data_IF_883131640175
#
_entry.id   IF_883131640175
#
_cell.length_a   1.000
_cell.length_b   1.000
_cell.length_c   1.000
_cell.angle_alpha   90.00
_cell.angle_beta   90.00
_cell.angle_gamma   90.00
#
_symmetry.space_group_name_H-M   'P 1'
#
loop_
_entity.id
_entity.type
_entity.pdbx_description
1 polymer ?
#
# COMPACT_ATOMS: atom_id res chain seq x y z
N UNK A 1 -3.78 -10.12 17.80
CA UNK A 1 -3.52 -8.61 17.30
C UNK A 1 -2.11 -8.16 17.09
N UNK A 2 -2.13 -6.97 15.92
CA UNK A 2 -0.99 -6.69 16.23
C UNK A 2 -1.45 -5.16 16.51
N UNK A 3 -0.06 -4.41 17.56
CA UNK A 3 -0.12 -3.22 18.29
C UNK A 3 0.79 -2.82 18.01
N UNK A 4 0.51 -1.30 17.38
CA UNK A 4 1.59 0.11 17.33
C UNK A 4 1.14 1.15 18.20
N UNK A 5 0.69 0.92 19.22
CA UNK A 5 -0.74 2.10 19.60
C UNK A 5 -1.83 1.96 19.96
N UNK A 6 -2.00 1.17 18.97
CA UNK A 6 -3.53 0.81 18.17
C UNK A 6 -3.72 -0.88 18.02
N UNK A 7 -5.05 -1.07 17.71
CA UNK A 7 -5.36 -2.93 17.29
C UNK A 7 -5.15 -2.55 16.47
N UNK A 8 -4.27 -2.97 15.49
CA UNK A 8 -4.37 -2.89 13.57
C UNK A 8 -5.43 -4.32 13.14
N UNK A 9 -4.85 -5.17 13.39
CA UNK A 9 -5.75 -6.30 12.82
C UNK A 9 -5.85 -7.26 14.26
N UNK A 10 -6.74 -7.99 13.78
CA UNK A 10 -7.54 -9.53 15.21
C UNK A 10 -8.39 -10.43 14.19
N UNK A 11 -7.64 -11.58 14.79
CA UNK A 11 -8.55 -12.57 15.13
C UNK A 11 -8.85 -13.33 16.15
N UNK A 12 -10.36 -13.92 16.35
CA UNK A 12 -10.90 -14.49 17.79
C UNK A 12 -11.15 -15.51 17.47
N UNK A 13 -11.70 -16.58 18.06
CA UNK A 13 -12.35 -17.70 18.52
C UNK A 13 -13.93 -16.78 18.50
N UNK A 14 -14.98 -18.22 17.49
CA UNK A 14 -16.41 -17.54 17.60
C UNK A 14 -17.20 -16.84 18.94
N UNK A 15 -16.40 -17.28 19.62
CA UNK A 15 -17.03 -17.40 21.33
C UNK A 15 -16.42 -15.88 21.90
N UNK A 16 -15.54 -15.35 21.36
CA UNK A 16 -14.77 -14.54 21.31
C UNK A 16 -14.72 -13.09 20.58
N UNK A 17 -15.08 -13.20 19.35
CA UNK A 17 -15.69 -12.75 18.31
C UNK A 17 -16.34 -11.24 18.77
N UNK A 18 -17.35 -11.47 19.34
CA UNK A 18 -17.99 -10.26 20.58
C UNK A 18 -17.14 -9.28 21.01
N UNK A 19 -16.21 -10.39 22.26
CA UNK A 19 -15.65 -9.15 23.56
C UNK A 19 -14.62 -8.72 22.66
N UNK A 20 -13.63 -8.95 21.71
CA UNK A 20 -12.59 -8.86 20.67
C UNK A 20 -13.09 -7.28 19.86
N UNK A 21 -14.16 -7.31 19.31
CA UNK A 21 -14.49 -5.95 18.73
C UNK A 21 -15.29 -5.03 19.30
N UNK A 22 -15.39 -5.30 20.83
CA UNK A 22 -15.66 -4.24 22.16
C UNK A 22 -14.33 -4.16 22.18
N UNK A 23 -13.56 -4.55 22.52
CA UNK A 23 -12.04 -4.35 22.87
C UNK A 23 -11.33 -3.28 21.64
N UNK A 24 -11.61 -3.55 20.54
CA UNK A 24 -10.60 -2.91 19.43
C UNK A 24 -11.45 -1.20 19.01
N UNK A 25 -12.84 -1.46 19.22
CA UNK A 25 -14.01 0.12 18.93
C UNK A 25 -13.96 0.50 19.92
N UNK A 26 -13.88 -0.06 21.74
CA UNK A 26 -14.04 0.63 22.85
C UNK A 26 -12.72 1.07 23.59
N UNK A 27 -11.53 1.83 22.75
CA UNK A 27 -10.56 2.68 23.28
C UNK A 27 -9.93 1.47 24.91
N UNK A 28 -10.01 0.15 24.69
CA UNK A 28 -9.44 -0.52 25.89
C UNK A 28 -8.01 -1.05 25.80
N UNK A 29 -7.69 -0.92 24.30
CA UNK A 29 -6.17 -0.46 24.05
C UNK A 29 -5.31 0.61 24.90
N UNK A 30 -6.05 1.78 25.31
CA UNK A 30 -4.71 2.66 25.97
C UNK A 30 -5.99 2.72 27.69
N UNK A 31 -7.30 2.18 27.48
CA UNK A 31 -7.47 2.31 29.05
C UNK A 31 -7.13 0.91 29.98
N UNK A 32 -7.09 0.09 29.44
CA UNK A 32 -6.67 -1.20 30.04
C UNK A 32 -4.89 -1.42 30.01
N UNK A 33 -4.36 -1.57 31.38
CA UNK A 33 -3.28 -1.58 31.69
C UNK A 33 -2.50 -3.30 30.67
N UNK A 34 -3.10 -4.16 30.37
CA UNK A 34 -2.69 -5.72 30.29
C UNK A 34 -1.98 -5.13 28.77
N UNK A 35 -1.83 -4.87 27.72
CA UNK A 35 -1.21 -5.13 26.62
C UNK A 35 0.03 -3.79 27.23
N UNK A 36 0.08 -2.84 27.54
CA UNK A 36 1.26 -2.07 28.07
C UNK A 36 1.76 -2.60 29.36
N UNK A 37 1.41 -3.45 29.83
CA UNK A 37 2.43 -4.48 31.13
C UNK A 37 2.71 -5.57 30.49
N UNK A 38 2.00 -6.29 29.59
CA UNK A 38 3.13 -7.68 28.71
C UNK A 38 4.25 -6.75 28.49
N UNK A 39 3.65 -5.79 27.40
CA UNK A 39 5.17 -5.52 26.72
C UNK A 39 6.04 -5.17 27.37
N UNK A 40 6.11 -4.04 28.94
CA UNK A 40 6.73 -3.43 30.11
C UNK A 40 7.65 -4.87 30.40
N UNK A 41 7.02 -5.88 30.41
CA UNK A 41 7.37 -6.57 31.49
C UNK A 41 9.08 -7.40 30.66
N UNK A 42 9.18 -6.72 29.24
CA UNK A 42 10.05 -7.95 28.29
C UNK A 42 9.94 -9.36 28.34
N UNK A 43 9.25 -10.17 29.02
CA UNK A 43 8.97 -11.48 29.46
C UNK A 43 8.82 -12.41 28.01
N UNK A 44 9.87 -13.40 27.76
CA UNK A 44 9.93 -14.01 26.70
C UNK A 44 9.18 -15.43 26.76
N UNK A 45 8.07 -15.54 26.96
CA UNK A 45 6.56 -16.75 27.16
C UNK A 45 5.34 -16.35 27.23
N UNK A 46 5.04 -16.93 27.63
CA UNK A 46 3.26 -16.62 28.45
C UNK A 46 3.25 -16.00 29.77
N UNK A 47 2.12 -15.01 29.36
CA UNK A 47 2.45 -14.14 31.23
C UNK A 47 1.24 -14.38 31.32
N UNK A 48 0.58 -14.69 32.72
CA UNK A 48 -0.55 -14.42 33.18
C UNK A 48 -1.23 -13.30 33.66
N UNK A 49 -2.09 -13.15 34.39
CA UNK A 49 -2.64 -11.81 34.76
C UNK A 49 -1.71 -11.26 36.27
N UNK A 50 -1.02 -12.23 37.15
CA UNK A 50 -0.74 -12.62 38.27
C UNK A 50 0.95 -12.34 37.97
N UNK A 51 1.55 -12.22 37.21
CA UNK A 51 2.90 -12.07 36.77
C UNK A 51 3.15 -10.65 36.39
N UNK A 52 1.52 -10.06 35.85
CA UNK A 52 2.40 -8.96 35.80
C UNK A 52 1.16 -7.55 36.66
N UNK A 53 -0.22 -7.84 36.57
CA UNK A 53 -1.28 -7.62 38.02
C UNK A 53 -1.00 -7.91 38.81
N UNK A 54 -0.93 -6.42 39.96
CA UNK A 54 -1.10 -6.79 41.35
C UNK A 54 -3.05 -6.64 41.18
N UNK A 55 -3.43 -7.44 42.50
CA UNK A 55 -4.99 -7.45 42.45
C UNK A 55 -5.71 -6.54 42.47
N UNK A 56 -5.21 -5.00 42.79
CA UNK A 56 -5.84 -4.14 43.09
C UNK A 56 -6.02 -3.70 41.50
N UNK A 57 -4.93 -3.85 41.29
CA UNK A 57 -4.77 -3.27 39.69
C UNK A 57 -5.73 -4.06 38.83
N UNK A 58 -5.58 -5.01 38.83
CA UNK A 58 -6.72 -6.19 37.68
C UNK A 58 -8.52 -5.92 38.46
N UNK A 59 -8.52 -5.35 39.82
CA UNK A 59 -10.00 -5.05 39.73
C UNK A 59 -10.34 -3.86 39.45
N UNK A 60 -9.59 -3.10 39.31
CA UNK A 60 -9.59 -1.56 38.95
C UNK A 60 -9.60 -1.75 37.28
N UNK A 61 -9.48 -2.14 36.48
CA UNK A 61 -8.98 -2.14 35.33
C UNK A 61 -10.61 -2.43 34.19
N UNK A 62 -10.72 -1.32 33.67
CA UNK A 62 -11.92 -1.53 32.72
C UNK A 62 -12.10 -2.69 31.65
N UNK A 63 -11.28 -3.13 30.84
CA UNK A 63 -10.93 -4.53 29.82
C UNK A 63 -11.68 -5.26 30.99
N UNK A 64 -11.65 -6.05 31.91
CA UNK A 64 -12.08 -6.86 32.98
C UNK A 64 -13.30 -6.72 33.58
N UNK A 65 -13.40 -5.53 33.99
CA UNK A 65 -14.67 -5.14 35.01
C UNK A 65 -15.96 -5.21 33.82
N UNK A 66 -15.74 -4.44 32.43
CA UNK A 66 -16.72 -4.24 31.44
C UNK A 66 -16.85 -4.80 30.31
N UNK A 67 -15.98 -5.76 30.11
CA UNK A 67 -15.82 -6.93 29.16
C UNK A 67 -15.80 -8.41 29.57
N UNK A 68 -14.20 -8.35 30.23
CA UNK A 68 -14.38 -9.83 30.35
C UNK A 68 -15.11 -10.66 31.56
N UNK A 69 -15.50 -9.87 32.65
CA UNK A 69 -16.14 -10.66 33.51
C UNK A 69 -17.36 -10.93 33.07
N UNK A 70 -18.38 -9.81 32.75
CA UNK A 70 -19.47 -9.63 32.05
C UNK A 70 -19.75 -11.18 30.98
N UNK A 71 -18.64 -11.35 30.17
CA UNK A 71 -18.84 -12.50 29.40
C UNK A 71 -18.26 -14.48 30.06
N UNK A 72 -18.09 -13.88 31.58
CA UNK A 72 -17.45 -15.00 32.37
C UNK A 72 -16.23 -15.56 32.22
N UNK A 73 -15.61 -14.53 31.49
CA UNK A 73 -13.82 -14.66 31.35
C UNK A 73 -12.95 -14.09 32.58
N UNK A 74 -12.16 -14.28 33.07
CA UNK A 74 -11.39 -13.75 34.13
C UNK A 74 -10.16 -13.98 34.28
N UNK A 75 -9.41 -14.85 33.11
CA UNK A 75 -8.23 -15.38 33.19
C UNK A 75 -7.65 -15.33 31.98
N UNK A 76 -6.55 -15.13 31.64
CA UNK A 76 -5.30 -15.61 30.83
C UNK A 76 -4.00 -16.04 30.67
N UNK A 77 -3.73 -16.72 29.60
CA UNK A 77 -2.44 -17.01 28.88
C UNK A 77 -1.94 -15.73 28.37
N UNK A 78 -0.88 -15.27 28.06
CA UNK A 78 -0.62 -14.10 26.87
C UNK A 78 0.93 -14.19 26.62
N UNK A 79 0.89 -13.83 25.63
CA UNK A 79 2.70 -13.68 24.75
C UNK A 79 2.21 -12.38 23.90
N UNK A 80 3.78 -11.85 24.16
CA UNK A 80 4.14 -10.93 22.87
C UNK A 80 4.81 -11.31 21.79
N UNK A 81 5.27 -11.33 20.52
CA UNK A 81 5.73 -11.71 19.91
C UNK A 81 6.34 -10.27 18.74
N UNK A 82 7.72 -9.54 18.91
CA UNK A 82 7.90 -8.30 18.29
C UNK A 82 8.10 -8.85 17.06
N UNK A 83 7.73 -7.73 15.61
CA UNK A 83 7.71 -8.51 14.39
C UNK A 83 8.98 -7.23 13.90
N UNK A 84 9.32 -8.20 12.63
CA UNK A 84 10.13 -7.32 11.44
C UNK A 84 9.92 -6.05 11.32
N UNK A 85 8.29 -5.69 11.24
CA UNK A 85 7.51 -4.18 11.03
C UNK A 85 7.55 -3.32 11.93
N UNK A 86 8.56 -3.73 12.90
CA UNK A 86 8.15 -2.71 14.29
C UNK A 86 6.55 -2.85 14.96
N UNK A 87 6.17 -3.81 14.70
CA UNK A 87 4.91 -4.25 15.23
C UNK A 87 5.00 -5.41 16.49
N UNK A 88 4.09 -5.81 16.83
CA UNK A 88 3.84 -6.78 18.20
C UNK A 88 2.25 -7.42 17.70
N UNK A 89 2.92 -8.64 17.64
CA UNK A 89 2.05 -9.52 17.55
C UNK A 89 1.70 -10.34 18.95
N UNK A 90 0.59 -9.83 19.52
CA UNK A 90 0.13 -10.52 20.83
C UNK A 90 -0.88 -11.26 20.34
N UNK A 91 -0.73 -12.80 21.52
CA UNK A 91 -1.54 -13.64 21.58
C UNK A 91 -2.13 -13.99 23.11
N UNK A 92 -3.26 -14.30 23.04
CA UNK A 92 -4.23 -14.52 24.40
C UNK A 92 -4.71 -15.73 24.25
N UNK A 93 -4.83 -16.63 25.21
CA UNK A 93 -5.72 -17.28 25.61
C UNK A 93 -6.63 -16.65 26.27
N UNK A 94 -7.57 -16.67 26.48
CA UNK A 94 -8.88 -16.61 27.76
C UNK A 94 -9.36 -17.53 28.60
N UNK A 95 -9.91 -17.33 29.75
CA UNK A 95 -9.92 -18.71 30.67
C UNK A 95 -11.34 -17.97 31.11
N UNK A 96 -12.27 -19.30 31.47
CA UNK A 96 -13.67 -18.60 32.24
C UNK A 96 -12.87 -18.47 33.89
N UNK A 97 -13.99 -17.92 34.30
CA UNK A 97 -13.57 -17.19 36.00
C UNK A 97 -13.61 -18.31 36.92
N UNK A 98 -14.41 -19.21 36.22
CA UNK A 98 -15.24 -20.18 37.54
C UNK A 98 -13.90 -20.79 37.36
N UNK A 99 -13.38 -21.41 36.48
CA UNK A 99 -11.68 -22.14 36.76
C UNK A 99 -10.60 -22.09 37.54
N UNK A 100 -10.56 -20.69 38.03
CA UNK A 100 -9.05 -20.10 38.74
C UNK A 100 -8.23 -19.47 37.67
N UNK A 101 -7.26 -19.55 37.95
CA UNK A 101 -5.80 -19.08 37.27
C UNK A 101 -4.76 -19.85 36.40
N UNK A 102 -4.54 -19.85 35.56
CA UNK A 102 -3.50 -20.45 34.44
C UNK A 102 -2.71 -21.00 35.27
N UNK A 103 -2.78 -22.44 35.67
CA UNK A 103 -1.87 -23.25 36.10
C UNK A 103 -0.07 -23.27 35.27
N UNK A 104 0.84 -23.34 36.48
CA UNK A 104 2.27 -23.62 35.80
C UNK A 104 2.06 -24.46 34.96
N UNK A 105 1.87 -25.29 34.90
CA UNK A 105 1.81 -27.12 34.14
C UNK A 105 1.39 -26.25 32.68
N UNK A 106 0.51 -25.53 32.58
CA UNK A 106 -0.25 -25.61 31.42
C UNK A 106 0.25 -24.03 30.69
N UNK A 107 1.45 -23.24 31.30
CA UNK A 107 2.46 -22.22 30.91
C UNK A 107 3.28 -22.89 30.26
N UNK A 108 4.27 -23.93 30.90
CA UNK A 108 5.15 -24.83 30.50
C UNK A 108 4.81 -25.46 28.90
N UNK A 109 3.47 -26.19 29.02
CA UNK A 109 2.54 -26.74 27.35
C UNK A 109 2.85 -25.56 26.77
N UNK A 110 2.51 -24.32 26.89
CA UNK A 110 1.94 -23.09 26.06
C UNK A 110 3.52 -22.54 25.28
N UNK A 111 4.62 -22.42 26.40
CA UNK A 111 5.78 -22.09 25.67
C UNK A 111 6.33 -22.75 25.20
N UNK A 112 6.17 -24.24 25.21
CA UNK A 112 6.48 -25.15 24.18
C UNK A 112 6.16 -24.52 22.51
N UNK A 113 4.66 -24.25 22.78
CA UNK A 113 4.58 -23.63 21.21
C UNK A 113 4.77 -22.62 20.69
N UNK A 114 5.91 -21.60 21.69
CA UNK A 114 5.94 -20.26 21.46
C UNK A 114 7.25 -20.32 20.55
N UNK A 115 8.22 -21.24 20.39
CA UNK A 115 8.86 -20.77 19.41
C UNK A 115 8.26 -21.51 17.90
N UNK A 116 7.53 -22.18 17.58
CA UNK A 116 6.36 -22.40 16.21
C UNK A 116 5.57 -20.71 16.32
N UNK A 117 5.61 -20.67 17.03
CA UNK A 117 4.30 -19.39 16.82
C UNK A 117 4.98 -17.88 16.70
N UNK A 118 6.57 -18.02 17.04
CA UNK A 118 7.32 -16.89 16.93
C UNK A 118 7.70 -17.48 15.32
N UNK A 119 8.02 -18.36 14.90
CA UNK A 119 9.28 -18.68 13.72
C UNK A 119 7.70 -18.49 12.65
N UNK A 120 6.36 -19.09 12.78
CA UNK A 120 5.43 -18.69 11.57
C UNK A 120 5.25 -17.51 11.65
N UNK A 121 5.05 -16.63 12.56
CA UNK A 121 4.77 -14.88 12.56
C UNK A 121 6.01 -14.45 11.83
N UNK A 122 7.28 -14.47 12.26
CA UNK A 122 8.68 -14.06 11.63
C UNK A 122 8.56 -14.35 10.03
N UNK A 123 7.93 -15.55 9.83
CA UNK A 123 8.16 -15.88 8.35
C UNK A 123 6.66 -15.36 7.41
N UNK A 124 5.60 -15.17 7.88
CA UNK A 124 4.45 -14.16 7.57
C UNK A 124 4.50 -13.39 7.38
N UNK A 125 5.73 -12.48 8.56
CA UNK A 125 5.79 -10.93 8.51
C UNK A 125 6.96 -10.69 7.47
N UNK A 126 7.54 -11.40 7.19
CA UNK A 126 9.19 -11.55 6.26
C UNK A 126 8.48 -11.47 4.60
N UNK A 127 7.54 -12.92 4.64
CA UNK A 127 6.95 -12.62 3.02
C UNK A 127 6.02 -11.48 3.20
N UNK A 128 5.23 -10.58 3.50
CA UNK A 128 4.54 -9.81 3.60
C UNK A 128 5.30 -8.86 2.83
N UNK A 129 6.46 -8.08 3.42
CA UNK A 129 7.64 -7.39 3.39
C UNK A 129 8.17 -7.74 1.85
N UNK A 130 8.90 -8.77 1.53
CA UNK A 130 8.98 -9.00 0.32
C UNK A 130 8.08 -9.05 -1.10
N UNK A 131 6.63 -9.06 -0.47
CA UNK A 131 5.33 -9.05 -1.41
C UNK A 131 5.24 -7.58 -1.88
N UNK A 132 5.62 -6.81 -0.50
CA UNK A 132 5.59 -5.66 -1.44
C UNK A 132 6.96 -4.66 -1.55
N UNK A 133 7.93 -5.02 -1.30
CA UNK A 133 9.33 -5.08 -2.27
C UNK A 133 8.79 -5.49 -3.65
N UNK A 134 8.53 -6.69 -3.98
CA UNK A 134 8.17 -7.60 -5.60
C UNK A 134 7.64 -6.65 -6.10
N UNK A 135 5.94 -5.99 -5.56
CA UNK A 135 5.12 -4.84 -6.10
C UNK A 135 5.59 -4.08 -6.48
N UNK A 136 6.81 -3.20 -5.66
CA UNK A 136 7.16 -2.08 -6.04
C UNK A 136 7.77 -1.96 -7.35
N UNK A 137 8.73 -3.16 -7.16
CA UNK A 137 9.88 -3.67 -8.27
C UNK A 137 9.31 -3.63 -9.74
N UNK A 138 7.99 -4.37 -9.72
CA UNK A 138 7.66 -4.86 -10.86
C UNK A 138 6.72 -3.23 -11.30
N UNK A 139 6.97 -2.43 -10.78
CA UNK A 139 6.24 -1.60 -11.15
C UNK A 139 7.34 -0.31 -11.59
N UNK A 140 8.17 -0.53 -11.17
CA UNK A 140 9.64 0.31 -11.50
C UNK A 140 10.13 -0.42 -13.20
N UNK A 141 9.74 -1.20 -12.95
CA UNK A 141 10.50 -2.56 -14.33
C UNK A 141 9.55 -1.79 -15.39
N UNK A 142 8.37 -1.27 -15.17
CA UNK A 142 7.11 -0.24 -16.41
C UNK A 142 7.36 1.04 -16.23
N UNK A 143 8.79 1.81 -15.46
CA UNK A 143 9.04 3.14 -15.81
C UNK A 143 7.81 3.49 -14.51
N UNK A 144 7.00 3.10 -13.30
CA UNK A 144 6.16 3.95 -12.47
C UNK A 144 6.75 3.99 -11.23
N UNK A 145 6.77 5.73 -10.68
CA UNK A 145 7.41 5.68 -9.48
C UNK A 145 6.26 4.85 -8.41
N UNK A 146 6.72 4.50 -7.59
CA UNK A 146 5.12 3.83 -6.79
C UNK A 146 6.35 3.62 -5.51
N UNK A 147 5.20 3.64 -4.29
CA UNK A 147 5.50 2.74 -3.09
C UNK A 147 3.98 1.89 -2.49
N UNK A 148 4.73 1.44 -1.91
CA UNK A 148 3.65 0.41 -0.83
C UNK A 148 3.37 1.10 0.38
N UNK A 149 2.15 0.95 1.02
CA UNK A 149 1.59 1.52 2.38
C UNK A 149 1.18 0.48 3.32
N UNK A 150 1.10 0.75 4.74
CA UNK A 150 0.18 0.16 5.46
C UNK A 150 -0.93 0.82 5.67
N UNK A 151 -2.41 0.49 6.25
CA UNK A 151 -3.38 1.30 7.17
C UNK A 151 -3.03 2.58 7.75
N UNK A 152 -2.40 2.69 8.05
CA UNK A 152 -1.66 4.24 8.84
C UNK A 152 -0.53 4.91 8.27
N UNK A 153 -0.76 4.78 6.57
CA UNK A 153 0.45 5.22 5.71
C UNK A 153 2.05 5.39 5.93
N UNK A 154 2.62 3.90 6.90
CA UNK A 154 3.51 3.59 6.60
C UNK A 154 3.85 2.88 5.67
N UNK A 155 4.90 3.24 5.22
CA UNK A 155 6.26 2.94 3.75
C UNK A 155 6.74 1.35 4.76
N UNK A 156 6.02 0.10 3.12
CA UNK A 156 6.49 -1.00 3.56
C UNK A 156 7.64 -1.10 2.59
N UNK A 157 7.37 -0.63 1.30
CA UNK A 157 8.27 -0.64 0.03
C UNK A 157 8.01 0.30 -0.65
N UNK A 158 9.65 1.04 -1.27
CA UNK A 158 9.53 1.90 -2.45
C UNK A 158 10.55 1.55 -3.20
N UNK A 159 9.87 1.91 -4.96
CA UNK A 159 10.90 1.69 -5.66
C UNK A 159 12.02 3.38 -5.79
N UNK A 160 13.12 2.69 -6.59
CA UNK A 160 14.17 4.06 -6.81
C UNK A 160 13.50 5.02 -7.41
N UNK A 161 12.55 4.54 -8.67
CA UNK A 161 12.02 5.84 -8.87
C UNK A 161 11.20 6.75 -8.28
N UNK A 162 10.51 6.12 -7.60
CA UNK A 162 9.71 7.26 -6.42
C UNK A 162 10.41 8.20 -5.23
N UNK A 163 11.93 7.28 -4.68
CA UNK A 163 12.41 7.75 -4.06
C UNK A 163 13.72 8.98 -4.36
N UNK A 164 13.70 9.02 -6.35
CA UNK A 164 14.19 9.81 -7.03
C UNK A 164 13.23 11.24 -7.27
N UNK A 165 11.67 11.22 -6.79
CA UNK A 165 11.10 11.96 -6.82
C UNK A 165 11.20 13.39 -5.66
N UNK A 166 12.15 13.31 -5.38
CA UNK A 166 12.42 14.67 -4.26
C UNK A 166 11.68 15.83 -4.44
N UNK A 167 11.44 16.31 -5.61
CA UNK A 167 10.78 17.50 -5.47
C UNK A 167 8.88 17.85 -4.84
N UNK A 168 8.49 16.31 -5.51
CA UNK A 168 7.32 15.66 -5.01
C UNK A 168 6.90 15.13 -3.59
N UNK A 169 8.05 14.47 -3.41
CA UNK A 169 7.71 13.56 -2.05
C UNK A 169 8.94 13.78 -1.19
N UNK A 170 8.60 13.44 -0.08
CA UNK A 170 9.53 13.79 1.29
C UNK A 170 9.45 12.72 2.64
N UNK A 171 10.26 12.39 3.10
CA UNK A 171 9.98 11.11 3.80
C UNK A 171 10.46 11.61 5.27
N UNK A 172 9.06 11.46 6.10
CA UNK A 172 9.09 11.41 7.86
C UNK A 172 9.89 10.09 8.72
N UNK A 173 10.01 10.78 9.52
CA UNK A 173 10.73 9.71 10.86
C UNK A 173 9.55 8.71 10.85
N UNK A 174 9.58 7.44 11.41
CA UNK A 174 9.30 6.39 11.47
C UNK A 174 8.28 5.63 9.88
N UNK A 175 9.11 5.76 9.22
CA UNK A 175 9.03 5.52 7.40
C UNK A 175 7.31 5.89 6.80
N UNK A 176 7.61 6.93 7.23
CA UNK A 176 6.39 7.47 6.74
C UNK A 176 6.81 8.78 5.85
N UNK A 177 5.74 8.78 4.57
CA UNK A 177 5.88 9.87 3.20
C UNK A 177 5.07 10.77 3.54
N UNK A 178 5.34 12.02 3.03
CA UNK A 178 3.90 12.96 2.69
C UNK A 178 4.13 13.59 1.33
N UNK A 179 3.27 14.05 0.76
CA UNK A 179 3.85 15.04 -0.71
C UNK A 179 3.75 16.44 -0.52
N UNK A 180 5.00 17.14 -0.99
CA UNK A 180 5.22 18.34 -0.55
C UNK A 180 4.20 19.35 -0.76
N UNK A 181 3.43 18.68 -1.46
CA UNK A 181 1.67 19.58 -2.35
C UNK A 181 1.16 19.59 -1.06
N UNK A 182 1.08 20.71 -0.33
CA UNK A 182 0.02 20.64 1.00
C UNK A 182 -1.65 19.72 0.42
N UNK A 183 -1.93 20.27 -0.81
CA UNK A 183 -3.70 19.76 -0.51
C UNK A 183 -3.38 18.64 -1.25
N UNK A 184 -2.11 18.44 -2.16
CA UNK A 184 -1.96 17.06 -2.33
C UNK A 184 -1.96 16.05 -1.11
N UNK A 185 -1.24 16.30 -0.33
CA UNK A 185 -1.08 15.57 0.82
C UNK A 185 -2.16 15.48 2.03
N UNK A 186 -3.15 16.64 2.00
CA UNK A 186 -4.62 16.33 2.33
C UNK A 186 -5.41 15.22 2.09
N UNK A 187 -5.32 15.10 0.31
CA UNK A 187 -6.03 14.03 -0.53
C UNK A 187 -5.44 12.78 -0.12
N UNK A 188 -3.86 12.61 0.17
CA UNK A 188 -3.13 11.17 0.26
C UNK A 188 -4.05 10.99 1.46
N UNK A 189 -3.94 11.90 2.55
CA UNK A 189 -3.91 11.46 3.73
C UNK A 189 -5.80 11.17 4.03
N UNK A 190 -6.21 11.77 3.59
CA UNK A 190 -7.77 10.76 3.27
C UNK A 190 -7.77 10.23 2.66
N UNK A 191 -7.57 9.69 1.56
CA UNK A 191 -7.53 8.34 0.71
C UNK A 191 -6.94 7.43 1.72
N UNK A 192 -5.99 7.32 2.73
CA UNK A 192 -5.60 6.28 3.60
C UNK A 192 -6.51 6.39 4.60
N UNK A 193 -7.10 7.14 5.23
CA UNK A 193 -8.58 7.00 5.84
C UNK A 193 -9.60 5.97 5.41
N UNK A 194 -9.97 6.20 4.19
CA UNK A 194 -11.09 5.92 3.57
C UNK A 194 -10.67 4.06 3.15
N UNK A 195 -9.25 4.01 3.06
CA UNK A 195 -9.31 2.46 2.59
C UNK A 195 -9.73 1.38 3.23
N UNK A 196 -10.07 1.33 4.63
CA UNK A 196 -10.63 0.39 5.71
C UNK A 196 -12.19 0.05 4.77
N UNK A 197 -12.91 1.49 3.74
CA UNK A 197 -14.02 1.14 3.68
C UNK A 197 -14.48 0.18 2.99
N UNK A 198 -15.71 -1.19 2.90
CA UNK A 198 -15.96 -2.18 1.42
C UNK A 198 -16.07 -1.63 0.87
N UNK A 199 -15.39 -1.33 -0.64
CA UNK A 199 -15.56 -1.42 -1.61
C UNK A 199 -14.70 -0.10 -1.93
N UNK A 200 -13.54 0.95 -1.57
CA UNK A 200 -12.69 1.34 -1.49
C UNK A 200 -12.35 1.53 -3.23
N UNK A 201 -12.86 2.56 -3.62
CA UNK A 201 -11.86 2.68 -5.08
C UNK A 201 -10.33 3.10 -5.52
N UNK A 202 -9.61 3.31 -6.33
CA UNK A 202 -8.54 4.18 -6.63
C UNK A 202 -9.07 5.62 -6.91
N UNK A 203 -8.20 5.80 -6.24
CA UNK A 203 -8.30 7.84 -6.30
C UNK A 203 -7.47 8.62 -6.89
N UNK A 204 -7.63 9.51 -7.73
CA UNK A 204 -6.19 9.91 -8.37
C UNK A 204 -6.53 11.80 -8.57
N UNK A 205 -5.55 12.27 -7.95
CA UNK A 205 -5.14 13.25 -7.92
C UNK A 205 -4.18 14.07 -8.59
N UNK A 206 -4.40 15.93 -8.91
CA UNK A 206 -3.17 16.28 -8.82
C UNK A 206 -1.89 16.70 -8.28
N UNK A 207 -0.87 16.30 -7.66
CA UNK A 207 0.49 16.99 -7.11
C UNK A 207 1.38 17.61 -8.17
N UNK A 208 1.22 19.38 -7.46
CA UNK A 208 1.88 20.28 -7.88
C UNK A 208 3.96 19.94 -7.72
N UNK A 209 4.12 20.57 -8.84
CA UNK A 209 5.98 20.73 -7.93
C UNK A 209 5.69 22.20 -7.43
N UNK A 210 7.53 22.35 -6.56
CA UNK A 210 7.39 23.24 -5.85
C UNK A 210 7.62 24.66 -6.81
N UNK A 211 7.57 24.66 -7.82
CA UNK A 211 7.72 26.00 -8.35
C UNK A 211 6.67 25.93 -9.87
N UNK A 212 6.19 27.15 -10.18
CA UNK A 212 5.76 27.38 -11.31
C UNK A 212 6.93 26.73 -12.60
N UNK A 213 6.12 26.25 -13.43
CA UNK A 213 7.37 25.15 -14.35
C UNK A 213 7.22 24.23 -13.71
N UNK A 214 7.72 23.47 -12.59
CA UNK A 214 7.94 21.78 -12.50
C UNK A 214 7.15 21.31 -12.95
N UNK A 215 6.89 19.89 -13.72
CA UNK A 215 6.23 19.28 -13.95
C UNK A 215 5.03 18.55 -12.99
N UNK A 216 4.30 18.50 -13.46
CA UNK A 216 3.10 18.20 -12.51
C UNK A 216 2.88 16.76 -12.61
N UNK A 217 2.63 16.44 -11.72
CA UNK A 217 2.38 15.10 -11.08
C UNK A 217 1.08 14.56 -10.91
N UNK A 218 0.26 13.54 -11.65
CA UNK A 218 -0.95 12.35 -10.85
C UNK A 218 -0.38 11.44 -10.23
N UNK A 219 -0.99 11.79 -8.89
CA UNK A 219 -0.51 10.89 -7.83
C UNK A 219 -1.79 9.55 -7.59
N UNK A 220 -1.72 8.79 -7.67
CA UNK A 220 -2.94 7.63 -7.81
C UNK A 220 -2.67 6.80 -6.81
N UNK A 221 -3.95 6.66 -5.71
CA UNK A 221 -4.10 5.68 -4.52
C UNK A 221 -4.70 4.45 -4.51
N UNK A 222 -4.18 3.40 -4.88
CA UNK A 222 -4.84 2.46 -4.92
C UNK A 222 -4.64 1.37 -4.03
N UNK A 223 -6.09 1.30 -3.91
CA UNK A 223 -6.27 0.30 -2.82
C UNK A 223 -5.91 -1.37 -2.80
N UNK A 224 -5.11 -1.95 -2.14
CA UNK A 224 -4.74 -3.52 -2.40
C UNK A 224 -5.88 -4.39 -1.53
N UNK A 225 -6.83 -5.02 -2.43
CA UNK A 225 -7.65 -6.15 -1.74
C UNK A 225 -6.75 -7.18 -1.36
N UNK A 226 -7.35 -6.96 0.00
CA UNK A 226 -7.30 -7.93 0.79
C UNK A 226 -8.31 -9.41 0.66
N UNK A 227 -7.36 -10.70 1.49
CA UNK A 227 -8.09 -11.91 1.75
C UNK A 227 -8.50 -11.41 3.07
N UNK A 228 -9.56 -11.52 3.64
CA UNK A 228 -10.07 -11.34 5.21
C UNK A 228 -9.62 -12.20 6.50
N UNK A 229 -9.04 -13.26 5.77
CA UNK A 229 -8.00 -14.11 6.67
C UNK A 229 -6.54 -13.94 6.86
N UNK A 230 -5.56 -12.43 6.42
CA UNK A 230 -4.54 -11.91 6.63
C UNK A 230 -3.94 -11.03 7.52
N UNK A 231 -4.02 -11.78 8.79
CA UNK A 231 -3.68 -11.26 10.36
C UNK A 231 -2.63 -10.20 9.96
N UNK A 232 -1.73 -10.90 9.35
CA UNK A 232 -0.16 -10.01 9.15
C UNK A 232 -0.13 -9.33 7.92
N UNK A 233 -1.22 -8.94 6.70
CA UNK A 233 -1.28 -8.49 5.38
C UNK A 233 -1.23 -7.07 6.39
N UNK A 234 -0.40 -6.05 5.98
CA UNK A 234 -0.19 -5.01 5.99
C UNK A 234 -0.28 -3.89 5.12
N UNK A 235 -0.45 -4.47 3.68
CA UNK A 235 -0.56 -3.62 2.47
C UNK A 235 -1.47 -3.17 2.30
N UNK A 236 -1.78 -2.00 2.44
CA UNK A 236 -3.37 -1.24 2.50
C UNK A 236 -3.17 -0.68 0.77
N UNK A 237 -2.13 0.17 0.25
CA UNK A 237 -2.61 0.43 -0.84
C UNK A 237 -1.27 0.82 -2.00
N UNK A 238 -1.19 0.88 -3.03
CA UNK A 238 -0.03 1.83 -3.23
C UNK A 238 -0.32 3.02 -3.57
N UNK A 239 0.83 3.84 -3.53
CA UNK A 239 0.50 5.53 -4.03
C UNK A 239 1.94 5.01 -5.61
N UNK A 240 1.40 5.70 -6.52
CA UNK A 240 1.62 5.87 -7.69
C UNK A 240 2.05 7.21 -8.29
N UNK A 241 2.99 7.60 -8.94
CA UNK A 241 3.44 8.82 -9.51
C UNK A 241 2.96 8.81 -11.16
N UNK A 242 2.53 9.77 -12.09
CA UNK A 242 2.47 9.34 -13.45
C UNK A 242 2.75 10.86 -13.71
N UNK A 243 3.96 11.26 -14.33
CA UNK A 243 4.29 12.88 -15.16
C UNK A 243 3.10 12.99 -15.89
N UNK A 244 2.96 14.39 -15.69
CA UNK A 244 1.89 15.06 -17.11
C UNK A 244 3.19 15.35 -18.51
N UNK A 245 3.33 14.60 -18.78
CA UNK A 245 3.96 15.14 -19.99
C UNK A 245 3.29 14.65 -21.61
N UNK A 246 3.73 15.18 -22.58
CA UNK A 246 3.26 14.67 -23.75
C UNK A 246 3.40 13.42 -23.61
N UNK A 247 2.50 12.91 -24.39
CA UNK A 247 2.95 11.45 -25.03
C UNK A 247 4.51 11.35 -25.46
N UNK A 248 4.81 10.38 -25.45
CA UNK A 248 6.66 10.01 -25.65
C UNK A 248 5.96 9.22 -27.23
N UNK A 249 6.13 9.88 -28.28
CA UNK A 249 6.40 8.84 -29.40
C UNK A 249 6.64 7.29 -29.91
N UNK A 250 5.53 6.89 -30.20
CA UNK A 250 6.21 5.31 -29.90
C UNK A 250 7.05 4.70 -30.65
N UNK A 251 7.31 3.69 -30.57
CA UNK A 251 9.31 3.19 -31.58
C UNK A 251 8.29 2.89 -32.82
N UNK A 252 8.94 3.48 -33.93
CA UNK A 252 8.75 3.40 -35.57
C UNK A 252 8.22 1.89 -36.08
N UNK A 253 9.32 0.68 -35.28
CA UNK A 253 8.87 -0.45 -35.55
C UNK A 253 7.61 -0.96 -35.18
N UNK A 254 7.11 -0.46 -33.49
CA UNK A 254 5.90 -0.73 -33.17
C UNK A 254 4.69 -0.50 -33.97
N UNK A 255 4.71 0.99 -34.59
CA UNK A 255 3.89 1.62 -34.99
C UNK A 255 3.60 0.89 -36.08
N UNK A 256 4.81 0.64 -36.93
CA UNK A 256 4.91 0.05 -38.42
C UNK A 256 4.36 -1.60 -38.04
N UNK A 257 4.41 -2.31 -37.55
CA UNK A 257 4.08 -3.65 -37.26
C UNK A 257 2.34 -3.36 -36.51
N UNK A 258 2.25 -2.80 -35.94
CA UNK A 258 0.60 -2.89 -35.53
C UNK A 258 -0.49 -2.30 -36.61
N UNK A 259 0.08 -1.41 -37.35
CA UNK A 259 -0.91 -0.54 -38.40
C UNK A 259 -0.36 -1.01 -40.52
N UNK A 260 0.79 -1.67 -40.08
CA UNK A 260 1.33 -2.44 -41.49
C UNK A 260 1.61 -0.90 -42.22
N UNK A 261 2.36 -0.04 -41.32
CA UNK A 261 2.39 1.39 -42.12
C UNK A 261 4.25 0.84 -43.14
N UNK A 262 4.42 1.94 -44.20
CA UNK A 262 5.45 1.85 -44.59
C UNK A 262 6.32 2.62 -43.68
N UNK A 263 8.35 2.34 -44.16
CA UNK A 263 8.86 3.24 -42.85
C UNK A 263 8.48 4.38 -43.13
N UNK A 264 8.09 5.12 -44.48
CA UNK A 264 8.12 6.53 -44.19
C UNK A 264 6.80 7.43 -43.31
N UNK A 265 5.44 6.40 -43.60
CA UNK A 265 4.68 6.54 -43.17
C UNK A 265 4.64 6.56 -41.39
N UNK A 266 5.54 5.51 -40.94
CA UNK A 266 5.76 5.38 -40.04
C UNK A 266 6.36 6.31 -39.00
N UNK A 267 7.15 6.90 -40.01
CA UNK A 267 8.15 8.18 -39.21
C UNK A 267 7.17 9.27 -39.13
N UNK A 268 6.70 9.90 -40.41
CA UNK A 268 5.77 10.67 -40.50
C UNK A 268 4.36 10.36 -39.11
N UNK A 269 3.95 9.44 -38.95
CA UNK A 269 2.98 8.98 -37.76
C UNK A 269 3.73 9.42 -36.68
N UNK A 270 4.77 8.98 -35.96
CA UNK A 270 6.20 9.14 -35.20
C UNK A 270 6.05 10.98 -35.07
N UNK A 271 6.38 11.29 -36.08
CA UNK A 271 7.00 13.14 -35.76
C UNK A 271 5.01 13.91 -35.20
N UNK A 272 3.60 13.63 -35.95
CA UNK A 272 2.90 13.56 -36.07
C UNK A 272 2.51 13.61 -34.15
N UNK A 273 2.83 12.30 -33.72
CA UNK A 273 2.52 12.53 -31.97
C UNK A 273 3.37 13.34 -31.31
N UNK A 274 4.64 13.90 -31.89
CA UNK A 274 5.12 14.67 -31.38
C UNK A 274 4.99 15.88 -31.45
N UNK A 275 3.63 16.59 -31.83
CA UNK A 275 3.37 17.56 -31.97
C UNK A 275 3.80 18.34 -33.49
N UNK A 276 4.65 17.95 -34.58
CA UNK A 276 4.91 18.31 -35.60
C UNK A 276 4.18 18.39 -36.52
N UNK A 277 4.19 19.81 -37.39
CA UNK A 277 3.62 20.49 -38.34
C UNK A 277 3.61 19.36 -39.67
N UNK A 278 2.53 19.34 -40.35
CA UNK A 278 3.52 18.91 -42.03
C UNK A 278 4.43 19.40 -42.90
N UNK A 279 4.71 20.92 -42.67
CA UNK A 279 5.65 21.94 -42.64
C UNK A 279 6.97 21.47 -41.95
N UNK A 280 6.96 21.27 -40.35
CA UNK A 280 8.14 20.75 -39.81
C UNK A 280 8.70 19.67 -40.61
N UNK A 281 7.68 18.81 -40.21
CA UNK A 281 8.33 16.99 -41.00
C UNK A 281 8.74 16.90 -42.38
N UNK A 282 8.05 17.87 -43.51
CA UNK A 282 9.26 18.07 -44.57
C UNK A 282 10.23 18.58 -44.56
N UNK A 283 10.08 19.87 -43.82
CA UNK A 283 11.78 20.37 -43.64
C UNK A 283 12.62 19.10 -43.36
N UNK A 284 12.15 18.68 -42.17
CA UNK A 284 13.31 17.43 -41.41
C UNK A 284 13.13 16.51 -42.22
N UNK A 285 12.16 15.81 -42.95
CA UNK A 285 12.57 14.80 -43.69
C UNK A 285 13.09 14.94 -45.56
N UNK A 286 13.53 16.40 -45.07
CA UNK A 286 13.87 16.17 -46.97
C UNK A 286 12.97 15.98 -48.14
N UNK A 287 11.40 16.00 -47.92
CA UNK A 287 10.71 16.22 -48.70
C UNK A 287 9.59 17.69 -48.73
N UNK A 288 8.88 17.56 -49.88
CA UNK A 288 8.06 18.88 -49.98
C UNK A 288 6.37 18.13 -49.34
N UNK A 289 5.79 19.26 -48.71
CA UNK A 289 5.19 18.97 -47.87
C UNK A 289 3.77 18.21 -48.38
N UNK A 290 3.44 18.07 -49.98
CA UNK A 290 2.66 17.37 -50.43
C UNK A 290 3.42 15.61 -50.11
N UNK A 291 4.35 15.18 -50.45
CA UNK A 291 4.45 14.22 -50.41
C UNK A 291 4.11 13.46 -48.67
N UNK A 292 4.58 14.68 -47.47
CA UNK A 292 4.42 14.24 -46.50
C UNK A 292 2.50 14.41 -46.21
N UNK A 293 1.72 14.87 -46.94
CA UNK A 293 0.08 14.92 -47.04
C UNK A 293 -0.29 13.37 -47.24
N UNK A 294 0.78 12.88 -48.38
CA UNK A 294 0.27 11.86 -48.79
C UNK A 294 0.53 10.33 -47.88
N UNK A 295 1.45 10.78 -47.05
CA UNK A 295 2.03 9.49 -46.43
C UNK A 295 0.72 10.39 -44.69
N UNK A 296 0.69 11.17 -44.58
CA UNK A 296 -0.28 11.37 -43.65
C UNK A 296 -1.68 10.73 -43.56
N UNK A 297 -2.13 10.69 -45.55
CA UNK A 297 -3.22 10.09 -45.86
C UNK A 297 -3.16 8.77 -45.49
N UNK A 298 -2.29 8.21 -45.89
CA UNK A 298 -1.63 6.43 -45.69
C UNK A 298 -1.79 6.01 -44.04
N UNK A 299 -1.55 6.75 -43.45
CA UNK A 299 -1.63 6.64 -41.85
C UNK A 299 -3.11 6.33 -41.79
N UNK A 300 -3.85 7.76 -42.01
CA UNK A 300 -5.38 7.55 -41.62
C UNK A 300 -5.84 6.63 -41.85
N UNK A 301 -5.53 6.02 -43.13
CA UNK A 301 -6.82 4.84 -44.33
C UNK A 301 -5.88 3.78 -43.14
N UNK A 302 -4.65 3.24 -42.95
CA UNK A 302 -3.74 1.92 -42.45
C UNK A 302 -5.03 2.03 -40.84
N UNK A 303 -4.41 3.26 -40.22
CA UNK A 303 -4.96 3.28 -38.92
C UNK A 303 -6.56 3.06 -38.47
N UNK A 304 -7.20 3.58 -39.93
CA UNK A 304 -8.62 3.79 -39.42
C UNK A 304 -9.00 4.50 -38.95
N UNK A 305 -8.37 6.02 -39.10
CA UNK A 305 -8.78 7.71 -38.56
C UNK A 305 -9.03 8.02 -39.59
N UNK A 306 -10.13 8.78 -39.08
CA UNK A 306 -10.68 10.02 -39.94
C UNK A 306 -10.11 10.70 -40.27
N UNK A 307 -9.49 11.66 -38.69
CA UNK A 307 -8.61 13.03 -38.81
C UNK A 307 -7.24 12.91 -38.08
N UNK A 308 -6.45 14.11 -38.57
CA UNK A 308 -4.75 13.72 -37.59
C UNK A 308 -5.25 13.34 -36.46
N UNK A 309 -6.12 14.75 -35.80
CA UNK A 309 -6.21 14.41 -34.67
C UNK A 309 -6.64 12.80 -33.74
N UNK A 310 -7.03 12.14 -34.36
CA UNK A 310 -8.06 10.99 -33.75
C UNK A 310 -6.01 9.82 -34.22
N UNK A 311 -5.68 9.68 -35.10
CA UNK A 311 -4.47 9.19 -34.92
C UNK A 311 -3.36 9.79 -33.89
N UNK A 312 -3.26 10.60 -33.95
CA UNK A 312 -2.22 11.38 -33.08
C UNK A 312 -2.66 10.52 -31.83
N UNK A 313 -4.09 10.77 -31.40
CA UNK A 313 -4.65 10.07 -29.74
C UNK A 313 -4.45 8.70 -29.74
N UNK A 314 -4.70 8.13 -31.09
CA UNK A 314 -4.27 6.79 -31.15
C UNK A 314 -2.82 6.06 -30.59
N UNK A 315 -1.98 6.97 -31.63
CA UNK A 315 -0.59 6.59 -31.90
C UNK A 315 -0.15 6.88 -30.46
N UNK A 316 -0.42 7.99 -29.48
CA UNK A 316 -0.07 8.46 -28.47
C UNK A 316 -0.30 7.93 -27.45
N UNK A 317 -1.68 6.79 -27.72
CA UNK A 317 -2.14 5.75 -26.53
C UNK A 317 -1.25 4.50 -26.49
N UNK A 318 -0.15 4.36 -27.35
CA UNK A 318 0.86 3.43 -27.29
C UNK A 318 1.75 3.79 -26.80
N UNK A 319 1.78 3.81 -25.27
CA UNK A 319 2.79 3.58 -24.36
C UNK A 319 3.94 2.32 -24.65
N UNK A 320 5.24 2.84 -24.89
CA UNK A 320 5.94 1.52 -24.79
C UNK A 320 6.24 1.51 -23.20
N UNK A 321 6.61 0.01 -22.62
CA UNK A 321 6.47 -0.19 -21.54
C UNK A 321 8.26 0.33 -21.05
N UNK A 322 8.41 1.26 -20.10
CA UNK A 322 10.09 1.16 -19.98
C UNK A 322 10.78 2.29 -20.45
N UNK A 323 10.49 3.18 -21.15
CA UNK A 323 10.99 4.13 -22.15
C UNK A 323 10.86 5.57 -21.69
#
# INVERSE_FOLDING_TARGET
FTANDKVLNWTASDSLGAGMRRFADGSYFDRSARVRLALASRHVGFLREHDVYTDEMLEGDPLYREVLWPAGLGWCAAMTIPLPTNDVLFISLERERSRGPVEDRAIEQLDLLRPHLARAAMMAARLQLERARAAADALAMIGLPALVFDNQGKVLAANDLIEAQSGAVAWRAHDRVYLKDVHADALFRQAIATLHADGAAPRSFAVRGPSDGAAALVAHVVPLRRSGRDLIARCAGVLLLSPVTLPKAPPVELVRSLFDLTPAEARVARHLTTGQTVEEIAIESGVSPHTVRTQVRGVLEKTGCRRQVEAVALLGGIAAPGV
#
